data_IF_409242805628
#
_entry.id   IF_409242805628
#
_cell.length_a   1.000
_cell.length_b   1.000
_cell.length_c   1.000
_cell.angle_alpha   90.00
_cell.angle_beta   90.00
_cell.angle_gamma   90.00
#
_symmetry.space_group_name_H-M   'P 1'
#
loop_
_entity.id
_entity.type
_entity.pdbx_description
1 polymer ?
#
# COMPACT_ATOMS: atom_id res chain seq x y z
N UNK A 1 24.00 -7.60 14.28
CA UNK A 1 22.74 -7.63 13.62
C UNK A 1 23.55 -9.22 12.83
N UNK A 2 22.59 -10.53 13.13
CA UNK A 2 22.87 -11.46 12.66
C UNK A 2 21.70 -11.15 11.61
N UNK A 3 22.62 -11.71 10.06
CA UNK A 3 21.44 -12.08 9.19
C UNK A 3 20.51 -13.49 9.61
N UNK A 4 19.43 -13.13 8.91
CA UNK A 4 18.28 -14.39 9.07
C UNK A 4 18.61 -15.73 7.81
N UNK A 5 19.82 -15.48 7.48
CA UNK A 5 20.15 -16.62 6.95
C UNK A 5 21.83 -17.22 7.71
N UNK A 6 22.60 -16.58 8.53
CA UNK A 6 23.15 -17.23 9.48
C UNK A 6 23.02 -18.34 10.03
N UNK A 7 23.51 -19.65 9.86
CA UNK A 7 23.08 -20.69 10.40
C UNK A 7 23.30 -21.08 11.88
N UNK A 8 24.29 -20.33 12.11
CA UNK A 8 24.95 -20.05 13.81
C UNK A 8 24.22 -18.58 14.28
N UNK A 9 23.66 -18.22 13.49
CA UNK A 9 23.10 -17.41 14.04
C UNK A 9 22.05 -17.10 15.58
N UNK A 10 21.83 -16.21 16.13
CA UNK A 10 21.32 -16.09 17.32
C UNK A 10 19.92 -17.03 17.11
N UNK A 11 19.07 -16.47 16.33
CA UNK A 11 18.04 -17.53 15.44
C UNK A 11 17.89 -18.91 15.42
N UNK A 12 18.95 -19.09 14.82
CA UNK A 12 18.91 -20.55 14.55
C UNK A 12 19.49 -21.76 15.97
N UNK A 13 20.02 -20.96 16.47
CA UNK A 13 20.20 -21.31 17.96
C UNK A 13 19.40 -21.57 18.92
N UNK A 14 18.39 -21.29 18.88
CA UNK A 14 16.44 -21.26 19.59
C UNK A 14 16.21 -22.54 19.74
N UNK A 15 16.02 -22.49 20.17
CA UNK A 15 14.82 -24.56 20.74
C UNK A 15 12.91 -23.67 19.46
N UNK A 16 12.59 -24.69 19.21
CA UNK A 16 11.13 -24.94 18.46
C UNK A 16 10.40 -23.66 19.32
N UNK A 17 10.92 -23.92 20.60
CA UNK A 17 9.39 -23.17 21.64
C UNK A 17 9.76 -21.62 21.65
N UNK A 18 11.22 -21.31 22.00
CA UNK A 18 11.56 -19.93 22.07
C UNK A 18 11.21 -19.46 20.41
N UNK A 19 11.23 -19.80 19.72
CA UNK A 19 10.85 -19.39 17.98
C UNK A 19 10.07 -19.14 18.15
N UNK A 20 8.59 -20.24 18.38
CA UNK A 20 7.24 -19.69 18.47
C UNK A 20 6.92 -18.41 19.48
N UNK A 21 7.68 -18.47 20.81
CA UNK A 21 7.39 -17.51 21.69
C UNK A 21 7.99 -16.30 20.92
N UNK A 22 8.49 -15.86 20.46
CA UNK A 22 9.44 -14.60 19.33
C UNK A 22 8.20 -14.23 18.34
N UNK A 23 8.21 -15.28 17.58
CA UNK A 23 7.34 -15.08 16.48
C UNK A 23 6.13 -14.81 16.95
N UNK A 24 5.10 -15.03 17.93
CA UNK A 24 4.03 -14.62 19.00
C UNK A 24 4.04 -13.18 19.07
N UNK A 25 5.20 -12.78 19.87
CA UNK A 25 5.49 -11.64 20.28
C UNK A 25 5.47 -10.64 19.28
N UNK A 26 5.94 -11.06 18.07
CA UNK A 26 6.51 -10.25 16.92
C UNK A 26 4.77 -10.21 15.91
N UNK A 27 3.88 -10.88 15.93
CA UNK A 27 2.60 -10.87 15.51
C UNK A 27 1.70 -10.27 16.51
N UNK A 28 1.91 -10.32 17.90
CA UNK A 28 0.90 -9.29 18.73
C UNK A 28 1.60 -7.59 18.56
N UNK A 29 2.60 -7.59 18.43
CA UNK A 29 3.39 -6.26 18.32
C UNK A 29 2.56 -5.71 16.78
N UNK A 30 2.78 -6.49 15.54
CA UNK A 30 2.22 -6.38 14.19
C UNK A 30 0.69 -5.72 14.93
N UNK A 31 -0.32 -6.51 15.34
CA UNK A 31 -1.21 -6.62 15.56
C UNK A 31 -1.89 -5.57 16.36
N UNK A 32 -1.33 -5.40 17.42
CA UNK A 32 -1.21 -3.51 18.57
C UNK A 32 -1.01 -2.65 17.48
N UNK A 33 0.03 -2.16 16.61
CA UNK A 33 0.20 -1.38 15.77
C UNK A 33 -0.55 -1.29 14.66
N UNK A 34 -1.61 -2.09 13.93
CA UNK A 34 -2.71 -2.21 13.20
C UNK A 34 -4.09 -1.45 14.00
N UNK A 35 -4.29 -2.27 15.07
CA UNK A 35 -5.02 -1.59 15.93
C UNK A 35 -5.00 0.06 15.98
N UNK A 36 -3.74 0.56 16.48
CA UNK A 36 -3.35 1.49 16.70
C UNK A 36 -3.79 2.35 15.03
N UNK A 37 -2.67 1.89 14.14
CA UNK A 37 -3.36 2.61 12.87
C UNK A 37 -4.76 3.06 12.66
N UNK A 38 -5.48 2.27 12.97
CA UNK A 38 -7.01 2.11 12.77
C UNK A 38 -7.78 3.54 13.12
N UNK A 39 -7.20 4.32 14.33
CA UNK A 39 -7.59 5.38 14.99
C UNK A 39 -7.42 6.47 14.41
N UNK A 40 -5.66 6.09 13.42
CA UNK A 40 -5.10 7.34 12.61
C UNK A 40 -6.28 7.55 11.40
N UNK A 41 -7.28 8.39 11.84
CA UNK A 41 -8.41 8.77 10.51
C UNK A 41 -7.86 9.94 10.77
N UNK A 42 -7.86 10.50 8.73
CA UNK A 42 -7.75 11.89 8.62
C UNK A 42 -9.46 12.07 8.19
N UNK A 43 -9.56 13.51 8.87
CA UNK A 43 -11.00 14.48 8.53
C UNK A 43 -10.55 15.84 8.67
N UNK A 44 -11.68 16.24 7.92
CA UNK A 44 -11.84 17.94 7.65
C UNK A 44 -10.88 18.52 7.15
N UNK A 45 -10.08 18.06 5.75
CA UNK A 45 -9.21 18.70 5.12
C UNK A 45 -9.89 19.63 4.28
N UNK A 46 -9.42 20.55 3.49
CA UNK A 46 -9.94 21.71 2.83
C UNK A 46 -11.12 21.22 1.60
N UNK A 47 -10.78 20.03 1.55
CA UNK A 47 -11.97 19.04 0.57
C UNK A 47 -12.83 18.55 0.80
N UNK A 48 -13.00 17.89 2.34
CA UNK A 48 -14.06 17.35 2.62
C UNK A 48 -15.51 18.93 3.75
N UNK A 49 -14.45 19.74 3.50
CA UNK A 49 -15.55 21.09 3.52
C UNK A 49 -15.79 21.58 2.74
N UNK A 50 -15.49 21.16 1.25
CA UNK A 50 -15.64 21.47 -0.14
C UNK A 50 -17.38 20.99 -0.38
N UNK A 51 -16.47 19.55 -0.18
CA UNK A 51 -18.08 19.03 -0.60
C UNK A 51 -19.15 18.51 0.36
N UNK A 52 -18.65 19.41 1.84
CA UNK A 52 -19.86 19.37 2.83
C UNK A 52 -20.91 20.81 2.20
N UNK A 53 -20.18 21.46 1.29
CA UNK A 53 -21.25 22.45 1.07
C UNK A 53 -20.45 23.67 0.90
N UNK A 54 -18.94 24.18 1.50
CA UNK A 54 -17.98 25.43 1.84
C UNK A 54 -17.78 25.74 0.81
N UNK A 55 -18.09 26.13 -0.31
CA UNK A 55 -17.33 26.42 -1.65
C UNK A 55 -16.34 27.10 -1.55
N UNK A 56 -16.22 28.06 -1.01
CA UNK A 56 -14.56 28.60 -0.17
C UNK A 56 -13.54 27.65 0.41
N UNK A 57 -13.73 26.86 0.27
CA UNK A 57 -12.81 25.83 1.11
C UNK A 57 -11.57 25.89 0.34
N UNK A 58 -11.84 25.29 -0.82
CA UNK A 58 -10.45 25.15 -1.99
C UNK A 58 -10.76 26.60 -3.55
N UNK A 59 -9.29 26.57 -3.31
CA UNK A 59 -8.71 27.29 -4.90
C UNK A 59 -9.79 27.00 -6.22
N UNK A 60 -10.06 27.44 -6.76
CA UNK A 60 -10.56 27.87 -8.15
C UNK A 60 -9.97 27.33 -8.68
N UNK A 61 -8.38 26.86 -8.68
CA UNK A 61 -7.49 25.74 -9.42
C UNK A 61 -7.81 24.10 -8.80
N UNK A 62 -8.01 24.39 -7.66
CA UNK A 62 -8.20 23.13 -6.91
C UNK A 62 -9.52 22.34 -7.58
N UNK A 63 -10.25 23.30 -7.61
CA UNK A 63 -11.89 22.81 -8.48
C UNK A 63 -11.39 22.72 -9.69
N UNK A 64 -10.77 23.35 -10.93
CA UNK A 64 -10.73 22.56 -12.18
C UNK A 64 -10.02 21.42 -12.12
N UNK A 65 -8.76 20.92 -11.22
CA UNK A 65 -8.76 20.05 -10.63
C UNK A 65 -9.28 18.81 -10.19
N UNK A 66 -10.25 19.20 -9.59
CA UNK A 66 -11.13 17.87 -9.35
C UNK A 66 -11.87 17.59 -10.22
N UNK A 67 -12.97 18.44 -11.35
CA UNK A 67 -13.23 17.94 -12.36
C UNK A 67 -12.53 17.07 -13.38
N UNK A 68 -11.09 17.22 -13.72
CA UNK A 68 -10.47 16.69 -14.15
C UNK A 68 -10.01 15.73 -13.77
N UNK A 69 -9.80 14.80 -12.37
CA UNK A 69 -10.02 14.07 -11.88
C UNK A 69 -10.88 13.19 -11.74
N UNK A 70 -12.75 13.34 -11.43
CA UNK A 70 -13.68 12.85 -11.70
C UNK A 70 -13.99 12.84 -13.18
N UNK A 71 -13.66 13.63 -14.39
CA UNK A 71 -13.89 13.75 -15.43
C UNK A 71 -12.55 12.79 -16.39
N UNK A 72 -12.39 13.50 -17.73
CA UNK A 72 -11.25 13.35 -18.44
C UNK A 72 -10.14 12.71 -18.24
N UNK A 73 -9.52 13.45 -16.77
CA UNK A 73 -8.29 12.41 -16.35
C UNK A 73 -8.75 10.86 -15.97
N UNK A 74 -9.99 10.45 -15.47
CA UNK A 74 -9.95 9.26 -15.40
C UNK A 74 -9.89 8.93 -13.89
N UNK A 75 -8.96 9.77 -13.08
CA UNK A 75 -8.44 8.85 -11.49
C UNK A 75 -9.29 8.29 -10.49
N UNK A 76 -10.73 8.72 -10.76
CA UNK A 76 -11.62 8.26 -9.97
C UNK A 76 -12.02 6.73 -9.89
N UNK A 77 -11.56 6.37 -11.16
CA UNK A 77 -11.98 4.75 -11.80
C UNK A 77 -11.47 3.97 -10.58
N UNK A 78 -9.51 4.35 -10.49
CA UNK A 78 -9.14 3.40 -9.18
C UNK A 78 -9.45 4.37 -7.95
N UNK A 79 -8.86 6.27 -7.59
CA UNK A 79 -9.01 6.39 -6.57
C UNK A 79 -10.46 7.27 -6.33
N UNK A 80 -11.62 6.38 -5.66
CA UNK A 80 -12.70 6.44 -4.99
C UNK A 80 -13.00 6.50 -3.97
N UNK A 81 -14.49 7.21 -3.63
CA UNK A 81 -15.03 6.76 -2.13
C UNK A 81 -13.76 7.46 -1.21
N UNK A 82 -14.24 7.49 0.29
CA UNK A 82 -13.88 8.41 1.04
C UNK A 82 -12.39 8.44 1.10
N UNK A 83 -11.37 7.51 1.62
CA UNK A 83 -9.89 7.20 1.09
C UNK A 83 -9.15 7.68 -0.26
N UNK A 84 -10.00 7.74 -0.91
CA UNK A 84 -9.62 7.88 -2.51
C UNK A 84 -8.52 6.48 -2.96
N UNK A 85 -9.49 5.31 -2.78
CA UNK A 85 -8.68 4.10 -3.46
C UNK A 85 -10.04 2.83 -3.57
N UNK A 86 -10.24 2.15 -4.51
CA UNK A 86 -10.96 1.26 -4.76
C UNK A 86 -10.00 -0.25 -4.47
N UNK A 87 -9.34 -0.41 -3.61
CA UNK A 87 -8.31 -1.06 -2.23
C UNK A 87 -7.91 -2.09 -3.63
N UNK A 88 -7.88 -2.11 -5.07
CA UNK A 88 -7.37 -3.08 -6.10
C UNK A 88 -6.50 -3.37 -6.56
N UNK A 89 -6.18 -3.74 -7.44
CA UNK A 89 -4.99 -3.85 -7.83
C UNK A 89 -4.29 -3.53 -9.01
N UNK A 90 -4.00 -2.66 -9.74
CA UNK A 90 -3.64 -2.44 -11.23
C UNK A 90 -2.59 -2.27 -11.54
N UNK A 91 -1.91 -2.07 -13.09
CA UNK A 91 -0.45 -2.01 -13.52
C UNK A 91 -1.09 -0.11 -14.58
N UNK A 92 -0.85 0.38 -13.70
CA UNK A 92 -0.76 2.21 -14.72
C UNK A 92 0.52 2.55 -15.24
N UNK A 93 1.37 1.51 -15.25
CA UNK A 93 2.60 1.83 -16.22
C UNK A 93 3.62 2.86 -15.40
N UNK A 94 3.39 2.31 -14.12
CA UNK A 94 4.56 3.53 -13.53
C UNK A 94 6.10 3.15 -13.66
N UNK A 95 6.85 4.35 -14.27
CA UNK A 95 8.19 3.86 -14.52
C UNK A 95 8.96 2.94 -13.55
N UNK A 96 9.80 2.59 -14.21
CA UNK A 96 10.97 1.55 -13.09
C UNK A 96 11.97 2.39 -13.20
N UNK A 97 12.07 3.32 -11.84
CA UNK A 97 13.33 4.47 -12.40
C UNK A 97 13.75 4.98 -10.80
N UNK A 98 14.84 4.83 -10.64
CA UNK A 98 15.57 5.55 -9.21
C UNK A 98 16.35 4.27 -8.66
N UNK A 99 17.52 4.41 -7.67
CA UNK A 99 18.59 3.85 -7.48
C UNK A 99 18.51 2.63 -6.78
N UNK A 100 17.58 2.67 -6.50
CA UNK A 100 16.77 1.50 -5.43
C UNK A 100 15.59 0.35 -5.70
N UNK A 101 15.61 0.73 -7.15
CA UNK A 101 14.48 0.31 -7.93
C UNK A 101 15.01 -1.70 -8.85
N UNK A 102 14.34 -2.35 -8.53
CA UNK A 102 14.31 -3.43 -9.07
C UNK A 102 14.12 -3.13 -11.00
N UNK A 103 15.29 -4.11 -11.33
CA UNK A 103 15.24 -3.90 -13.07
C UNK A 103 13.50 -4.48 -13.27
N UNK A 104 12.60 -5.63 -12.82
CA UNK A 104 11.43 -6.08 -13.03
C UNK A 104 11.15 -6.39 -11.80
N UNK A 105 9.96 -5.43 -11.69
CA UNK A 105 9.65 -5.50 -10.24
C UNK A 105 7.75 -5.75 -10.33
N UNK A 106 8.05 -7.66 -10.28
CA UNK A 106 6.61 -8.08 -10.67
C UNK A 106 5.12 -7.57 -9.87
N UNK A 107 5.08 -6.93 -9.00
CA UNK A 107 4.56 -6.50 -8.23
C UNK A 107 3.70 -7.44 -7.41
N UNK A 108 1.78 -7.36 -7.49
CA UNK A 108 1.05 -8.79 -6.99
C UNK A 108 1.88 -10.25 -7.12
N UNK A 109 2.56 -10.38 -8.60
CA UNK A 109 2.44 -11.61 -9.34
C UNK A 109 3.66 -12.17 -8.18
N UNK A 110 4.46 -11.77 -8.04
CA UNK A 110 5.34 -12.56 -7.37
C UNK A 110 5.04 -11.94 -5.61
N UNK A 111 4.41 -11.26 -5.11
CA UNK A 111 3.80 -10.98 -3.86
C UNK A 111 3.05 -11.98 -3.21
N UNK A 112 2.23 -12.27 -4.40
CA UNK A 112 1.17 -13.53 -3.69
C UNK A 112 1.76 -14.40 -3.40
N UNK A 113 3.03 -15.37 -4.26
CA UNK A 113 3.72 -16.73 -3.33
C UNK A 113 4.22 -16.44 -1.77
N UNK A 114 4.95 -15.40 -1.93
CA UNK A 114 5.33 -14.80 -0.88
C UNK A 114 4.64 -14.72 0.40
N UNK A 115 3.15 -14.00 0.34
CA UNK A 115 1.78 -14.12 1.03
C UNK A 115 1.51 -15.41 1.19
N UNK A 116 1.38 -16.48 0.63
CA UNK A 116 0.75 -17.46 0.69
C UNK A 116 1.55 -18.90 1.33
N UNK A 117 3.08 -18.08 1.33
CA UNK A 117 4.04 -19.15 2.36
C UNK A 117 4.14 -18.33 3.39
N UNK A 118 3.72 -17.29 3.76
CA UNK A 118 4.05 -16.45 5.18
C UNK A 118 3.50 -16.74 6.38
N UNK A 119 4.01 -17.00 6.94
CA UNK A 119 3.53 -18.13 8.17
C UNK A 119 2.68 -17.05 9.18
N UNK A 120 2.88 -15.55 9.14
CA UNK A 120 2.16 -14.82 9.81
C UNK A 120 0.79 -13.92 8.83
N UNK A 121 0.62 -14.82 8.03
CA UNK A 121 -0.74 -14.26 6.80
C UNK A 121 -2.11 -14.88 7.50
N UNK A 122 -3.10 -14.19 7.28
CA UNK A 122 -4.09 -14.97 7.84
C UNK A 122 -4.83 -16.29 8.20
N UNK A 123 -4.38 -17.11 7.24
CA UNK A 123 -4.71 -19.09 7.57
C UNK A 123 -3.16 -19.30 8.72
N UNK A 124 -2.59 -18.72 9.30
CA UNK A 124 -1.37 -18.80 9.69
C UNK A 124 -1.51 -19.22 10.86
N UNK A 125 -0.20 -20.04 11.61
CA UNK A 125 -0.17 -20.09 12.66
C UNK A 125 -0.74 -18.85 14.20
N UNK A 126 -0.36 -18.05 13.68
CA UNK A 126 -0.45 -16.78 14.87
C UNK A 126 -1.74 -15.66 14.71
N UNK A 127 -2.52 -16.20 13.31
CA UNK A 127 -3.69 -15.68 12.76
C UNK A 127 -4.66 -15.93 14.16
N UNK A 128 -5.63 -14.47 14.86
CA UNK A 128 -6.70 -14.45 15.54
C UNK A 128 -7.84 -15.68 15.29
N UNK A 129 -7.87 -15.20 14.08
CA UNK A 129 -9.08 -15.90 13.01
C UNK A 129 -8.51 -16.94 11.82
N UNK A 130 -8.63 -17.88 11.78
CA UNK A 130 -7.89 -18.76 10.20
C UNK A 130 -9.41 -18.60 9.57
N UNK A 131 -10.31 -18.52 9.85
CA UNK A 131 -11.81 -18.48 9.41
C UNK A 131 -12.18 -17.71 8.18
N UNK A 132 -11.52 -16.47 8.77
CA UNK A 132 -11.63 -15.55 7.74
C UNK A 132 -12.20 -15.29 6.13
N UNK A 133 -11.47 -16.31 5.51
CA UNK A 133 -11.93 -16.94 4.11
C UNK A 133 -10.64 -15.72 3.05
N UNK A 134 -9.63 -14.57 3.99
CA UNK A 134 -9.53 -13.64 2.90
C UNK A 134 -8.22 -14.12 2.34
N UNK A 135 -7.92 -15.61 2.44
CA UNK A 135 -6.72 -15.72 1.33
C UNK A 135 -7.85 -17.13 0.42
N UNK A 136 -9.07 -17.27 0.10
CA UNK A 136 -9.78 -17.98 -0.48
C UNK A 136 -9.46 -17.64 -1.82
N UNK A 137 -9.59 -18.63 -3.00
CA UNK A 137 -9.11 -17.87 -4.49
C UNK A 137 -7.67 -17.01 -4.37
N UNK A 138 -6.85 -16.84 -3.62
CA UNK A 138 -5.59 -16.04 -3.93
C UNK A 138 -4.67 -17.01 -4.23
N UNK A 139 -4.12 -16.62 -5.25
CA UNK A 139 -3.51 -17.57 -6.58
C UNK A 139 -2.43 -16.42 -7.16
N UNK A 140 -1.45 -16.90 -7.83
CA UNK A 140 -0.37 -16.86 -8.21
C UNK A 140 -1.03 -16.31 -9.81
N UNK A 141 -1.49 -15.22 -10.25
CA UNK A 141 -1.71 -15.48 -11.64
C UNK A 141 -1.18 -14.35 -12.41
N UNK A 142 -0.23 -14.87 -13.60
CA UNK A 142 0.41 -14.58 -14.32
C UNK A 142 -0.40 -13.27 -15.04
N UNK A 143 -1.12 -12.74 -15.07
CA UNK A 143 -2.49 -11.71 -15.26
C UNK A 143 -1.64 -10.21 -14.25
N UNK A 144 -1.62 -10.86 -12.78
CA UNK A 144 -0.94 -10.06 -11.97
C UNK A 144 0.12 -8.93 -12.29
N UNK A 145 0.90 -9.79 -13.21
CA UNK A 145 2.70 -9.39 -13.28
C UNK A 145 2.17 -7.05 -13.12
N UNK A 146 3.08 -6.66 -12.32
CA UNK A 146 3.49 -5.61 -12.50
C UNK A 146 2.22 -4.54 -12.20
N UNK A 147 1.02 -4.90 -11.34
CA UNK A 147 -0.09 -4.74 -10.69
C UNK A 147 0.22 -4.55 -9.09
N UNK A 148 0.23 -3.17 -8.82
CA UNK A 148 -0.19 -2.51 -7.44
C UNK A 148 -0.91 -2.09 -7.11
N UNK A 149 -1.18 -2.10 -5.80
CA UNK A 149 -2.59 -1.64 -4.74
C UNK A 149 -2.47 -0.37 -4.84
N UNK A 150 -3.94 0.00 -5.55
CA UNK A 150 -4.27 1.88 -5.14
C UNK A 150 -3.88 2.02 -3.90
N UNK A 151 -2.89 3.14 -3.86
CA UNK A 151 -2.87 4.11 -2.83
C UNK A 151 -3.72 4.76 -1.99
N UNK A 152 -4.38 4.72 -0.81
CA UNK A 152 -5.26 6.26 -0.27
C UNK A 152 -4.27 7.22 -1.17
N UNK A 153 -5.01 8.23 -1.01
CA UNK A 153 -4.82 10.07 -1.26
C UNK A 153 -5.05 10.69 -0.11
N UNK A 154 -5.55 10.47 1.04
CA UNK A 154 -5.71 11.34 2.15
C UNK A 154 -4.24 11.48 2.27
N UNK A 155 -4.41 12.84 3.05
CA UNK A 155 -2.74 13.49 3.08
C UNK A 155 -1.50 13.34 2.07
N UNK A 156 -1.87 12.82 1.14
CA UNK A 156 -0.96 12.42 -0.30
C UNK A 156 0.52 13.59 -0.32
N UNK A 157 -0.27 14.41 -0.05
CA UNK A 157 0.97 16.12 0.10
C UNK A 157 2.05 15.85 1.21
N UNK A 158 1.86 15.34 1.87
CA UNK A 158 2.81 14.95 3.39
C UNK A 158 3.73 13.60 3.00
N UNK A 159 3.31 12.89 2.05
CA UNK A 159 4.12 11.58 1.78
C UNK A 159 5.03 11.50 1.15
N UNK A 160 5.61 12.33 0.49
CA UNK A 160 6.89 12.24 -0.55
C UNK A 160 8.29 10.80 -0.33
N UNK A 161 8.16 10.30 -1.05
CA UNK A 161 8.30 10.47 -2.41
C UNK A 161 7.31 9.61 -2.81
N UNK A 162 6.89 9.66 -4.14
CA UNK A 162 5.41 9.07 -5.15
C UNK A 162 5.80 8.17 -5.56
N UNK A 163 4.61 7.14 -5.80
CA UNK A 163 4.92 6.16 -6.77
C UNK A 163 4.98 4.64 -5.76
N UNK A 164 5.33 3.43 -5.84
CA UNK A 164 5.40 2.41 -5.16
C UNK A 164 7.27 2.71 -5.22
N UNK A 165 7.72 2.70 -6.41
CA UNK A 165 9.32 3.13 -6.14
C UNK A 165 10.08 4.31 -5.87
N UNK A 166 8.89 5.12 -5.76
CA UNK A 166 9.68 6.52 -4.97
C UNK A 166 9.79 7.53 -6.07
N UNK A 167 10.12 7.35 -7.08
CA UNK A 167 10.45 7.77 -8.35
C UNK A 167 10.73 9.22 -8.41
N UNK A 168 8.77 9.75 -7.98
CA UNK A 168 9.01 11.36 -8.03
C UNK A 168 9.03 11.62 -6.47
N UNK A 169 9.75 12.43 -6.84
CA UNK A 169 9.90 13.57 -5.39
C UNK A 169 8.78 14.23 -5.01
N UNK A 170 8.41 14.73 -5.35
CA UNK A 170 7.00 15.86 -6.00
C UNK A 170 5.78 15.65 -6.65
N UNK A 171 4.61 16.00 -6.56
CA UNK A 171 3.36 15.83 -6.94
C UNK A 171 3.26 17.08 -8.24
N UNK A 172 4.17 17.59 -8.68
CA UNK A 172 4.36 18.10 -9.73
C UNK A 172 5.12 17.42 -10.33
N UNK A 173 4.59 17.17 -11.72
CA UNK A 173 5.38 16.49 -13.01
C UNK A 173 5.99 17.11 -13.64
N UNK A 174 7.33 18.13 -13.89
CA UNK A 174 7.53 19.02 -14.68
C UNK A 174 7.18 18.56 -16.00
N UNK A 175 6.13 18.83 -16.93
CA UNK A 175 6.09 19.04 -18.28
C UNK A 175 6.97 18.00 -19.16
N UNK A 176 7.51 17.10 -19.28
CA UNK A 176 8.16 15.64 -19.77
C UNK A 176 7.86 14.16 -19.98
N UNK A 177 7.39 14.11 -19.02
CA UNK A 177 7.09 12.44 -18.47
C UNK A 177 6.14 11.96 -18.46
N UNK A 178 4.67 12.69 -18.58
CA UNK A 178 3.36 12.20 -18.38
C UNK A 178 2.89 12.88 -19.40
N UNK A 179 2.47 12.66 -20.89
CA UNK A 179 1.47 12.71 -21.70
C UNK A 179 0.01 12.23 -21.31
N UNK A 180 -0.64 13.03 -19.87
CA UNK A 180 -1.85 12.65 -19.86
C UNK A 180 -2.82 13.03 -20.68
#
# INVERSE_FOLDING_TARGET
>A
KSKATDPDGPWEGMTPEDQDTVNRIMANQGKAVAAYERLLVSGEAPFDRYIAGDTAAISESAKRGARLFVGKAGCVACHSGPTFTDNDFHNNGAPQIGDHVLDVDEGRYEDVAKLLSNTFNTAGPYSDDRTTGKLDGVAQDPADRGKFRTKQLRSVAESAPYYHTGALATLFVTGSTLNL
#
